data_IF_122041995006
#
_entry.id   IF_122041995006
#
_cell.length_a   1.000
_cell.length_b   1.000
_cell.length_c   1.000
_cell.angle_alpha   90.00
_cell.angle_beta   90.00
_cell.angle_gamma   90.00
#
_symmetry.space_group_name_H-M   'P 1'
#
loop_
_entity.id
_entity.type
_entity.pdbx_description
1 polymer ?
#
# COMPACT_ATOMS: atom_id res chain seq x y z
N UNK A 1 0.36 -8.45 -4.56
CA UNK A 1 0.33 -6.47 -4.35
C UNK A 1 1.53 -6.21 -5.42
N UNK A 2 1.64 -5.35 -6.00
CA UNK A 2 2.06 -4.33 -7.36
C UNK A 2 1.90 -3.02 -6.35
N UNK A 3 3.45 -2.42 -6.07
CA UNK A 3 3.68 -1.02 -5.40
C UNK A 3 3.91 -0.24 -6.39
N UNK A 4 3.46 0.58 -6.80
CA UNK A 4 3.92 1.83 -7.92
C UNK A 4 3.57 3.10 -7.49
N UNK A 5 3.79 3.48 -5.68
CA UNK A 5 3.60 4.19 -5.54
C UNK A 5 4.80 4.98 -5.54
N UNK A 6 5.35 6.54 -5.43
CA UNK A 6 6.38 7.51 -5.90
C UNK A 6 6.96 8.44 -5.20
N UNK A 7 7.55 8.43 -4.17
CA UNK A 7 7.59 9.46 -2.77
C UNK A 7 9.15 10.13 -3.30
N UNK A 8 8.73 11.66 -4.43
CA UNK A 8 9.70 11.76 -5.18
C UNK A 8 10.31 13.27 -4.86
N UNK A 9 12.21 13.44 -4.15
CA UNK A 9 12.40 14.52 -4.79
C UNK A 9 12.68 14.73 -6.32
N UNK A 10 13.26 15.80 -6.66
CA UNK A 10 13.09 15.92 -8.04
C UNK A 10 14.30 15.85 -8.94
N UNK A 11 15.39 14.79 -8.19
CA UNK A 11 16.84 14.56 -8.42
C UNK A 11 16.57 13.42 -9.45
N UNK A 12 15.79 12.52 -9.57
CA UNK A 12 15.63 10.92 -10.02
C UNK A 12 14.52 11.45 -11.12
N UNK A 13 14.94 11.49 -12.67
CA UNK A 13 14.11 11.63 -13.98
C UNK A 13 12.65 10.66 -13.70
N UNK A 14 11.67 11.68 -13.69
CA UNK A 14 10.69 11.25 -12.84
C UNK A 14 10.21 9.74 -13.81
N UNK A 15 10.29 8.72 -13.18
CA UNK A 15 10.39 7.22 -13.81
C UNK A 15 9.20 6.46 -13.59
N UNK A 16 8.47 6.27 -14.09
CA UNK A 16 7.08 5.41 -13.94
C UNK A 16 7.43 4.30 -13.16
N UNK A 17 6.72 4.46 -11.87
CA UNK A 17 7.00 3.51 -11.15
C UNK A 17 7.58 3.19 -9.87
N UNK A 18 7.71 2.56 -8.88
CA UNK A 18 8.46 2.31 -7.61
C UNK A 18 9.85 1.79 -8.11
N UNK A 19 10.79 2.20 -7.17
CA UNK A 19 11.94 1.48 -6.97
C UNK A 19 11.80 0.35 -5.87
N UNK A 20 13.25 -0.64 -6.18
CA UNK A 20 12.94 -1.84 -5.09
C UNK A 20 13.55 -0.97 -3.64
N UNK A 21 12.78 -1.21 -2.66
CA UNK A 21 12.85 -0.81 -1.43
C UNK A 21 12.03 0.73 -1.18
N UNK A 22 11.82 1.17 -1.66
CA UNK A 22 11.09 1.79 -1.19
C UNK A 22 9.21 2.05 -0.35
N UNK A 23 8.68 0.96 -1.01
CA UNK A 23 8.06 -0.23 -0.20
C UNK A 23 8.10 -0.02 1.60
N UNK A 24 9.42 -0.28 2.09
CA UNK A 24 10.13 -0.60 2.95
C UNK A 24 9.11 0.84 4.23
N UNK A 25 10.04 1.97 3.56
CA UNK A 25 9.15 2.95 4.24
C UNK A 25 7.41 2.95 4.52
N UNK A 26 7.00 2.74 3.83
CA UNK A 26 5.67 2.57 3.70
C UNK A 26 4.68 1.86 4.95
N UNK A 27 5.63 0.28 4.30
CA UNK A 27 5.55 -0.77 5.57
C UNK A 27 5.59 -0.94 7.14
N UNK A 28 6.83 0.43 7.23
CA UNK A 28 7.56 0.54 8.48
C UNK A 28 6.56 1.84 9.17
N UNK A 29 5.66 2.33 8.53
CA UNK A 29 4.57 3.72 9.06
C UNK A 29 5.83 5.18 8.89
N UNK A 30 6.72 5.24 7.87
CA UNK A 30 7.36 6.48 8.25
C UNK A 30 6.55 7.73 7.62
N UNK A 31 5.71 7.84 6.70
CA UNK A 31 4.94 8.88 6.34
C UNK A 31 3.82 8.94 7.43
N UNK A 32 3.60 8.05 8.84
CA UNK A 32 2.63 8.24 9.45
C UNK A 32 3.35 9.12 10.79
N UNK A 33 4.87 9.20 10.22
CA UNK A 33 5.29 9.79 11.91
C UNK A 33 5.70 11.03 11.51
N UNK A 34 5.26 11.25 10.36
CA UNK A 34 5.88 12.93 9.43
C UNK A 34 7.23 12.95 9.40
N UNK A 35 7.70 14.67 9.93
CA UNK A 35 9.11 15.39 9.90
C UNK A 35 9.28 15.09 11.33
N UNK A 36 10.07 13.75 11.54
CA UNK A 36 10.97 13.18 12.39
C UNK A 36 12.20 13.49 12.04
N UNK A 37 13.23 14.61 12.60
CA UNK A 37 14.48 14.55 12.36
C UNK A 37 15.16 13.52 11.85
N UNK A 38 14.69 12.34 11.27
CA UNK A 38 15.53 11.58 10.43
C UNK A 38 15.16 10.65 9.46
N UNK A 39 13.95 11.30 8.79
CA UNK A 39 13.22 11.39 7.61
C UNK A 39 13.50 12.79 6.61
N UNK A 40 14.49 12.51 6.20
CA UNK A 40 15.21 13.54 5.19
C UNK A 40 13.76 13.73 3.49
N UNK A 41 12.78 13.03 4.07
CA UNK A 41 11.41 12.52 2.56
C UNK A 41 10.30 13.41 3.19
N UNK A 42 9.63 14.57 2.19
CA UNK A 42 8.64 15.14 2.19
C UNK A 42 7.86 14.65 2.02
N UNK A 43 6.75 14.01 2.66
CA UNK A 43 5.63 13.03 2.91
C UNK A 43 4.14 13.53 2.35
N UNK A 44 3.68 13.00 1.07
CA UNK A 44 2.35 13.90 0.93
C UNK A 44 1.19 13.27 1.79
N UNK A 45 -0.01 13.64 1.43
CA UNK A 45 -1.38 13.52 2.04
C UNK A 45 -1.80 12.29 1.56
N UNK A 46 -1.19 11.89 -0.28
CA UNK A 46 -1.14 10.28 -0.82
C UNK A 46 -0.35 8.97 0.03
N UNK A 47 0.98 9.78 0.47
CA UNK A 47 1.83 8.99 1.05
C UNK A 47 1.43 8.18 2.52
N UNK A 48 0.75 9.25 2.94
CA UNK A 48 -0.26 9.02 4.35
C UNK A 48 -0.89 7.70 4.20
N UNK A 49 -1.94 7.99 3.23
CA UNK A 49 -3.04 7.26 2.85
C UNK A 49 -2.50 6.05 2.32
N UNK A 50 -1.41 5.59 1.42
CA UNK A 50 -1.25 4.64 0.73
C UNK A 50 -0.40 3.85 2.16
N UNK A 51 0.44 4.49 2.72
CA UNK A 51 1.34 4.20 4.00
C UNK A 51 0.01 3.13 5.23
N UNK A 52 -0.94 3.50 5.24
CA UNK A 52 -2.14 3.42 6.47
C UNK A 52 -2.73 2.02 5.82
N UNK A 53 -3.15 2.13 4.09
CA UNK A 53 -3.70 1.15 3.56
C UNK A 53 -2.81 -0.24 3.52
N UNK A 54 -1.19 0.15 2.80
CA UNK A 54 -0.69 -0.95 2.95
C UNK A 54 -0.51 -2.02 4.58
N UNK A 55 -0.44 -0.45 5.85
CA UNK A 55 -0.39 -1.45 6.71
C UNK A 55 -1.03 -2.42 7.51
N UNK A 56 -2.57 -1.44 7.06
CA UNK A 56 -3.77 -2.49 7.27
C UNK A 56 -3.97 -3.51 6.68
N UNK A 57 -3.93 -3.79 5.26
CA UNK A 57 -3.72 -4.81 4.87
C UNK A 57 -2.98 -5.55 5.17
N UNK A 58 -1.43 -5.53 5.42
CA UNK A 58 -0.84 -6.40 6.03
C UNK A 58 -0.76 -6.85 7.59
N UNK A 59 -1.19 -5.92 8.65
CA UNK A 59 -1.90 -6.36 9.90
C UNK A 59 -3.09 -7.49 9.91
N UNK A 60 -3.85 -6.93 8.94
CA UNK A 60 -5.12 -8.18 8.68
C UNK A 60 -4.54 -9.65 8.59
N UNK A 61 -3.56 -9.77 7.17
CA UNK A 61 -3.14 -11.06 7.06
C UNK A 61 -2.65 -11.33 8.12
N UNK A 62 -1.56 -10.63 8.10
CA UNK A 62 -0.63 -11.18 10.01
C UNK A 62 -1.59 -11.48 11.04
N UNK A 63 -2.82 -11.10 11.34
CA UNK A 63 -3.64 -11.66 11.94
C UNK A 63 -4.20 -12.75 11.69
N UNK A 64 -5.31 -12.82 10.75
CA UNK A 64 -6.34 -13.71 10.15
C UNK A 64 -6.11 -14.36 8.71
N UNK A 65 -4.79 -14.35 8.12
CA UNK A 65 -4.66 -14.78 7.14
C UNK A 65 -5.33 -14.22 5.94
N UNK A 66 -6.23 -13.50 6.27
CA UNK A 66 -7.28 -12.17 5.07
C UNK A 66 -7.07 -11.30 5.42
N UNK A 67 -6.72 -10.19 4.15
CA UNK A 67 -5.87 -8.99 4.24
C UNK A 67 -7.58 -7.91 4.42
N UNK A 68 -8.79 -8.34 4.23
CA UNK A 68 -9.91 -7.75 4.29
C UNK A 68 -10.57 -7.40 4.96
N UNK A 69 -10.00 -7.97 6.32
CA UNK A 69 -10.90 -8.13 7.76
C UNK A 69 -11.17 -6.72 8.53
N UNK A 70 -12.10 -6.39 8.76
CA UNK A 70 -12.46 -5.12 8.71
C UNK A 70 -11.85 -5.35 10.65
N UNK A 71 -10.91 -4.55 10.66
CA UNK A 71 -10.59 -4.10 12.01
C UNK A 71 -11.08 -3.63 12.95
N UNK A 72 -12.53 -4.65 13.89
CA UNK A 72 -12.98 -3.85 14.90
C UNK A 72 -11.77 -4.15 16.08
N UNK A 73 -10.77 -4.59 16.19
CA UNK A 73 -9.64 -4.43 16.79
C UNK A 73 -8.63 -3.10 16.82
N UNK A 74 -8.53 -2.45 16.21
CA UNK A 74 -8.06 -1.10 16.43
C UNK A 74 -7.81 -1.44 18.26
N UNK A 75 -6.31 -1.30 18.91
CA UNK A 75 -6.15 -0.80 20.11
C UNK A 75 -6.48 0.68 19.86
N UNK A 76 -7.21 1.33 20.00
CA UNK A 76 -8.10 2.87 20.62
C UNK A 76 -7.00 2.28 21.85
N UNK A 77 -5.88 2.87 22.29
CA UNK A 77 -5.34 3.41 23.48
C UNK A 77 -6.53 4.40 24.24
N UNK A 78 -7.00 3.90 25.24
CA UNK A 78 -8.05 4.35 26.11
C UNK A 78 -7.52 5.27 26.91
N UNK A 79 -7.14 6.99 26.09
CA UNK A 79 -6.84 7.63 27.32
C UNK A 79 -7.08 8.59 25.89
N UNK A 80 -8.63 8.83 26.21
CA UNK A 80 -9.18 10.42 26.44
C UNK A 80 -9.33 11.12 25.43
N UNK A 81 -10.65 11.77 25.20
CA UNK A 81 -11.31 12.91 24.04
C UNK A 81 -11.93 12.82 23.09
N UNK A 82 -12.78 12.96 22.74
CA UNK A 82 -13.57 13.71 22.13
C UNK A 82 -12.83 14.37 20.34
N UNK A 83 -12.41 13.74 19.85
CA UNK A 83 -12.61 14.34 18.74
C UNK A 83 -12.59 12.97 17.58
N UNK A 84 -13.64 12.30 16.86
CA UNK A 84 -13.58 11.43 16.03
C UNK A 84 -13.55 12.42 14.78
N UNK A 85 -12.52 12.82 14.65
CA UNK A 85 -11.87 13.88 13.49
C UNK A 85 -12.45 13.33 12.20
N UNK A 86 -12.76 13.58 11.62
CA UNK A 86 -13.76 13.06 9.92
C UNK A 86 -12.60 12.54 9.24
N UNK A 87 -11.87 11.42 9.88
CA UNK A 87 -10.37 10.93 9.04
C UNK A 87 -11.76 9.85 8.16
N UNK A 88 -11.99 10.15 6.71
CA UNK A 88 -12.44 9.36 5.51
C UNK A 88 -11.70 7.83 5.48
N UNK A 89 -12.08 6.78 6.49
CA UNK A 89 -11.70 5.53 6.23
C UNK A 89 -11.02 5.54 4.98
N UNK A 90 -10.22 5.21 4.28
CA UNK A 90 -10.24 4.88 3.11
C UNK A 90 -10.46 4.05 2.15
N UNK A 91 -11.85 4.02 1.68
CA UNK A 91 -12.43 3.25 0.99
C UNK A 91 -11.63 2.24 0.08
N UNK A 92 -11.05 1.14 1.24
CA UNK A 92 -10.22 -0.03 0.76
C UNK A 92 -10.38 -0.96 -0.29
N UNK A 93 -10.19 -0.92 -1.81
CA UNK A 93 -11.24 -2.10 -2.53
C UNK A 93 -10.75 -3.38 -1.91
N UNK A 94 -11.77 -4.08 -2.69
CA UNK A 94 -11.54 -5.46 -1.51
C UNK A 94 -9.92 -6.19 -2.57
N UNK A 95 -9.37 -6.92 -1.52
CA UNK A 95 -8.29 -7.39 -2.21
C UNK A 95 -8.75 -9.05 -2.26
N UNK A 96 -8.70 -9.16 -3.65
CA UNK A 96 -9.65 -10.65 -3.84
C UNK A 96 -8.12 -11.67 -3.84
N UNK A 97 -8.06 -12.97 -3.51
CA UNK A 97 -7.35 -14.01 -3.78
C UNK A 97 -6.88 -14.10 -5.45
N UNK A 98 -5.10 -14.23 -5.32
CA UNK A 98 -4.58 -14.83 -6.14
C UNK A 98 -5.52 -16.19 -6.54
N UNK A 99 -5.52 -16.34 -8.25
CA UNK A 99 -5.79 -17.73 -8.48
C UNK A 99 -5.29 -17.43 -9.89
N UNK A 100 -4.70 -18.89 -10.54
CA UNK A 100 -4.52 -19.40 -11.90
C UNK A 100 -4.79 -18.87 -12.80
N UNK A 101 -6.37 -18.40 -12.89
CA UNK A 101 -6.83 -18.40 -14.18
C UNK A 101 -7.02 -16.74 -14.15
N UNK A 102 -7.63 -16.14 -13.22
CA UNK A 102 -8.02 -14.73 -13.22
C UNK A 102 -6.73 -13.43 -12.75
N UNK A 103 -5.80 -14.15 -12.16
CA UNK A 103 -4.81 -13.90 -11.48
C UNK A 103 -4.84 -12.46 -10.99
N UNK A 104 -6.36 -12.09 -10.37
CA UNK A 104 -5.93 -10.75 -9.86
C UNK A 104 -5.02 -10.26 -8.92
N UNK A 105 -4.56 -9.23 -8.56
CA UNK A 105 -3.44 -8.47 -8.00
C UNK A 105 -4.27 -7.35 -7.43
N UNK A 106 -3.93 -6.73 -6.28
CA UNK A 106 -3.77 -5.23 -6.13
C UNK A 106 -2.30 -4.54 -6.39
N UNK A 107 -2.86 -3.45 -7.15
CA UNK A 107 -2.04 -2.17 -7.19
C UNK A 107 -1.81 -1.14 -6.17
N UNK A 108 -1.06 -0.64 -5.52
CA UNK A 108 -0.80 0.22 -4.61
C UNK A 108 -0.27 1.20 -5.07
N UNK A 109 -0.48 2.53 -5.93
CA UNK A 109 -0.13 3.79 -6.67
C UNK A 109 -0.61 4.60 -5.53
N UNK A 110 -1.24 5.68 -7.01
CA UNK A 110 -1.64 7.08 -6.85
C UNK A 110 -3.45 6.46 -6.73
N UNK A 111 -3.65 5.39 -6.51
CA UNK A 111 -4.79 4.86 -6.65
C UNK A 111 -4.99 3.50 -5.70
N UNK A 112 -5.20 2.79 -4.86
CA UNK A 112 -5.30 1.67 -4.71
C UNK A 112 -6.74 1.01 -5.60
N UNK A 113 -6.01 -0.21 -6.47
CA UNK A 113 -7.06 -0.70 -7.13
C UNK A 113 -6.69 -1.98 -7.33
N UNK A 114 -7.66 -2.94 -7.63
CA UNK A 114 -7.92 -4.67 -8.05
C UNK A 114 -6.98 -4.70 -9.48
N UNK A 115 -6.32 -4.99 -9.97
CA UNK A 115 -5.97 -5.39 -11.68
C UNK A 115 -5.61 -6.79 -11.65
N UNK A 116 -5.53 -7.85 -12.85
CA UNK A 116 -5.56 -9.11 -13.61
C UNK A 116 -4.49 -8.59 -14.54
N UNK A 117 -3.51 -10.02 -14.60
CA UNK A 117 -2.91 -10.54 -15.03
C UNK A 117 -1.49 -9.48 -15.31
N UNK A 118 -1.26 -9.55 -14.33
CA UNK A 118 0.68 -8.94 -13.99
C UNK A 118 1.22 -8.91 -14.85
N UNK A 119 1.48 -7.49 -15.83
CA UNK A 119 2.51 -8.00 -16.93
C UNK A 119 2.16 -9.02 -18.01
N UNK A 120 1.14 -9.87 -18.03
CA UNK A 120 0.94 -11.22 -18.78
C UNK A 120 1.16 -10.93 -19.98
N UNK A 121 1.59 -10.34 -21.20
CA UNK A 121 2.51 -10.95 -22.00
C UNK A 121 3.85 -10.88 -22.11
N UNK A 122 4.52 -10.10 -21.03
CA UNK A 122 6.11 -10.48 -20.81
C UNK A 122 6.54 -12.14 -19.93
N UNK A 123 5.02 -11.92 -18.79
CA UNK A 123 5.28 -13.37 -18.20
C UNK A 123 4.94 -14.45 -19.09
N UNK A 124 4.43 -14.83 -20.11
CA UNK A 124 3.65 -15.61 -21.20
C UNK A 124 5.17 -15.24 -21.78
N UNK A 125 6.22 -14.88 -22.61
CA UNK A 125 7.48 -14.62 -23.09
C UNK A 125 7.93 -15.56 -22.24
N UNK A 126 8.59 -15.10 -21.25
CA UNK A 126 9.25 -15.81 -20.35
C UNK A 126 9.31 -17.36 -19.78
N UNK A 127 7.98 -17.69 -19.46
CA UNK A 127 7.51 -18.91 -19.37
C UNK A 127 7.19 -19.85 -20.06
N UNK A 128 6.68 -19.57 -21.19
CA UNK A 128 6.34 -20.74 -21.99
C UNK A 128 7.51 -20.91 -23.63
N UNK A 129 7.74 -18.97 -23.40
CA UNK A 129 8.40 -19.20 -24.98
C UNK A 129 10.09 -19.62 -25.31
N UNK A 130 10.86 -18.98 -24.31
CA UNK A 130 12.01 -18.83 -24.07
C UNK A 130 12.51 -19.58 -22.93
#
# INVERSE_FOLDING_TARGET
LHFQHHNGPKDIPMRSGSVRGEDLSFIFGLPLIGDSASSNNNYSRGDVLASKTLINYVSNFIRTGDPNTESSDSPTLEANNQQRDNQQEPNMPFWDTYDTINQFYMELGSRTERKDHYRGHKMSLWLNLI
#
